data_IF_616275741659
#
_entry.id   IF_616275741659
#
_cell.length_a   1.000
_cell.length_b   1.000
_cell.length_c   1.000
_cell.angle_alpha   90.00
_cell.angle_beta   90.00
_cell.angle_gamma   90.00
#
_symmetry.space_group_name_H-M   'P 1'
#
loop_
_entity.id
_entity.type
_entity.pdbx_description
1 polymer ?
#
# COMPACT_ATOMS: atom_id res chain seq x y z
N UNK A 1 -50.33 33.80 -13.70
CA UNK A 1 -48.88 33.27 -14.69
C UNK A 1 -47.76 33.19 -13.68
N UNK A 2 -46.99 31.74 -14.14
CA UNK A 2 -45.98 31.26 -13.26
C UNK A 2 -44.47 31.50 -14.11
N UNK A 3 -43.92 33.07 -13.33
CA UNK A 3 -42.65 32.57 -14.62
C UNK A 3 -41.41 31.75 -14.48
N UNK A 4 -41.31 31.21 -15.56
CA UNK A 4 -40.32 30.56 -15.63
C UNK A 4 -38.81 31.05 -15.41
N UNK A 5 -38.00 30.10 -14.61
CA UNK A 5 -37.18 30.72 -14.41
C UNK A 5 -35.63 30.65 -15.23
N UNK A 6 -35.28 32.09 -15.26
CA UNK A 6 -34.13 32.20 -17.09
C UNK A 6 -33.26 31.01 -17.18
N UNK A 7 -33.17 30.79 -18.09
CA UNK A 7 -32.09 29.52 -18.40
C UNK A 7 -30.63 29.77 -17.95
N UNK A 8 -30.10 30.34 -18.19
CA UNK A 8 -29.28 30.99 -16.81
C UNK A 8 -29.39 30.49 -15.31
N UNK A 9 -30.03 30.52 -14.92
CA UNK A 9 -30.99 30.50 -13.49
C UNK A 9 -30.40 28.91 -13.07
N UNK A 10 -31.43 28.47 -14.11
CA UNK A 10 -31.27 27.06 -14.24
C UNK A 10 -30.30 26.17 -14.84
N UNK A 11 -28.97 26.26 -14.95
CA UNK A 11 -27.72 26.21 -15.01
C UNK A 11 -26.89 26.47 -14.26
N UNK A 12 -27.27 27.19 -13.84
CA UNK A 12 -26.56 28.04 -12.08
C UNK A 12 -26.50 26.85 -11.22
N UNK A 13 -28.08 26.59 -10.86
CA UNK A 13 -28.63 26.25 -10.06
C UNK A 13 -28.10 24.29 -10.10
N UNK A 14 -28.08 23.65 -11.83
CA UNK A 14 -27.84 22.36 -12.04
C UNK A 14 -26.54 22.26 -11.15
N UNK A 15 -25.37 23.42 -11.68
CA UNK A 15 -24.10 23.49 -11.37
C UNK A 15 -23.86 23.64 -9.83
N UNK A 16 -24.80 23.87 -9.25
CA UNK A 16 -24.40 24.69 -7.90
C UNK A 16 -24.81 22.66 -6.96
N UNK A 17 -25.86 22.22 -7.86
CA UNK A 17 -26.40 20.88 -7.36
C UNK A 17 -25.47 19.69 -7.61
N UNK A 18 -24.53 19.93 -9.06
CA UNK A 18 -23.67 19.10 -9.09
C UNK A 18 -22.26 19.39 -7.93
N UNK A 19 -21.79 20.35 -8.06
CA UNK A 19 -20.86 20.88 -7.46
C UNK A 19 -21.12 20.39 -6.10
N UNK A 20 -22.22 20.32 -5.07
CA UNK A 20 -23.12 20.03 -4.24
C UNK A 20 -23.00 18.26 -3.50
N UNK A 21 -23.18 17.60 -4.83
CA UNK A 21 -23.39 16.12 -4.92
C UNK A 21 -21.96 15.47 -4.68
N UNK A 22 -20.99 16.38 -5.28
CA UNK A 22 -19.36 15.58 -5.24
C UNK A 22 -19.02 16.35 -3.09
N UNK A 23 -20.08 17.08 -2.33
CA UNK A 23 -19.32 17.01 -1.14
C UNK A 23 -19.94 16.00 -0.16
N UNK A 24 -20.72 15.44 -0.49
CA UNK A 24 -21.29 14.53 0.47
C UNK A 24 -20.61 13.04 0.23
N UNK A 25 -19.40 12.75 0.39
CA UNK A 25 -18.99 11.63 0.55
C UNK A 25 -18.81 11.32 2.29
N UNK A 26 -19.02 10.20 2.36
CA UNK A 26 -18.66 9.97 3.96
C UNK A 26 -17.39 10.06 4.30
N UNK A 27 -16.61 10.44 5.15
CA UNK A 27 -15.24 10.02 5.22
C UNK A 27 -15.13 8.58 5.51
N UNK A 28 -14.98 7.27 4.90
CA UNK A 28 -14.54 6.52 5.12
C UNK A 28 -13.44 6.03 5.90
N UNK A 29 -13.51 5.63 6.74
CA UNK A 29 -12.43 5.14 7.76
C UNK A 29 -12.38 3.64 7.42
N UNK A 30 -10.48 3.67 6.99
CA UNK A 30 -9.72 2.76 6.56
C UNK A 30 -9.57 1.48 7.66
N UNK A 31 -10.21 0.30 7.45
CA UNK A 31 -10.04 -0.36 8.53
C UNK A 31 -8.74 -1.51 8.08
N UNK A 32 -8.20 -1.64 8.67
CA UNK A 32 -6.66 -2.25 9.04
C UNK A 32 -7.20 -3.87 9.33
N UNK A 33 -6.49 -4.85 8.32
CA UNK A 33 -6.79 -6.28 8.54
C UNK A 33 -5.52 -6.59 9.43
N UNK A 34 -6.07 -8.16 10.17
CA UNK A 34 -5.95 -8.48 11.22
C UNK A 34 -6.02 -9.87 11.12
N UNK A 35 -4.59 -10.48 11.32
CA UNK A 35 -4.63 -12.01 11.52
C UNK A 35 -3.55 -12.75 12.54
N UNK A 36 -3.74 -13.58 13.11
CA UNK A 36 -3.08 -14.05 14.17
C UNK A 36 -2.75 -15.48 13.85
N UNK A 37 -1.25 -15.42 14.20
CA UNK A 37 -0.49 -16.58 14.17
C UNK A 37 -0.33 -17.59 15.27
N UNK A 38 -0.40 -18.91 15.65
CA UNK A 38 -0.03 -19.97 16.95
C UNK A 38 1.35 -19.79 16.73
N UNK A 39 2.37 -20.20 17.34
CA UNK A 39 3.81 -20.33 17.62
C UNK A 39 4.00 -21.25 18.88
N UNK A 40 5.20 -22.30 18.57
CA UNK A 40 5.69 -22.49 19.94
C UNK A 40 7.11 -21.90 19.84
N UNK A 41 7.48 -22.72 20.99
CA UNK A 41 8.90 -21.69 21.32
C UNK A 41 10.01 -22.93 20.58
N UNK A 42 9.75 -24.29 20.16
CA UNK A 42 10.28 -25.10 19.17
C UNK A 42 9.40 -25.95 18.62
N UNK A 43 9.71 -27.07 17.29
CA UNK A 43 8.82 -27.49 17.35
C UNK A 43 8.64 -28.76 18.35
N UNK A 44 7.64 -29.73 18.75
CA UNK A 44 7.10 -30.25 19.63
C UNK A 44 7.30 -29.44 21.16
N UNK A 45 7.30 -28.28 21.52
CA UNK A 45 7.23 -27.24 22.67
C UNK A 45 6.02 -27.60 22.99
N UNK A 46 6.01 -27.23 24.29
CA UNK A 46 4.50 -26.80 24.88
C UNK A 46 4.29 -25.30 25.21
N UNK A 47 5.06 -24.37 24.90
CA UNK A 47 5.04 -23.12 25.26
C UNK A 47 4.32 -22.61 24.10
N UNK A 48 3.28 -22.12 23.96
CA UNK A 48 2.56 -21.20 22.64
C UNK A 48 2.79 -20.16 22.95
N UNK A 49 2.74 -19.57 21.42
CA UNK A 49 2.57 -18.20 21.74
C UNK A 49 1.55 -17.38 20.46
N UNK A 50 1.43 -16.33 20.51
CA UNK A 50 0.25 -15.71 19.83
C UNK A 50 0.51 -14.58 19.06
N UNK A 51 1.19 -14.64 17.93
CA UNK A 51 1.73 -13.48 17.04
C UNK A 51 -0.03 -12.62 16.57
N UNK A 52 0.17 -11.42 16.66
CA UNK A 52 -1.21 -10.40 15.94
C UNK A 52 -0.10 -9.60 14.74
N UNK A 53 -0.57 -9.90 13.77
CA UNK A 53 0.26 -9.10 12.89
C UNK A 53 -1.22 -8.35 11.93
N UNK A 54 -0.77 -7.12 11.91
CA UNK A 54 -2.38 -6.05 11.49
C UNK A 54 -1.43 -5.48 10.13
N UNK A 55 -1.87 -5.34 9.28
CA UNK A 55 -2.05 -4.97 7.79
C UNK A 55 -2.41 -3.48 7.64
N UNK A 56 -2.03 -2.51 7.51
CA UNK A 56 -2.31 -0.67 7.20
C UNK A 56 -3.10 -1.28 5.51
N UNK A 57 -4.27 -0.91 5.42
CA UNK A 57 -5.18 -0.80 4.35
C UNK A 57 -3.95 -0.24 3.16
N UNK A 58 -3.81 0.61 3.19
CA UNK A 58 -2.94 1.54 1.85
C UNK A 58 -1.98 0.94 1.34
N UNK A 59 -0.71 0.38 2.74
CA UNK A 59 -0.02 -1.12 2.19
C UNK A 59 -0.74 -2.33 1.34
N UNK A 60 -1.65 -2.73 1.72
CA UNK A 60 -2.65 -3.83 1.12
C UNK A 60 -2.91 -3.15 0.08
N UNK A 61 -3.66 -2.36 -0.36
CA UNK A 61 -4.09 -1.34 -1.78
C UNK A 61 -2.80 -1.42 -2.34
N UNK A 62 -2.03 -0.87 -2.08
CA UNK A 62 -0.32 -0.57 -3.16
C UNK A 62 0.23 -1.78 -3.51
N UNK A 63 0.14 -2.60 -3.39
CA UNK A 63 0.58 -4.13 -3.43
C UNK A 63 -0.41 -4.92 -4.22
N UNK A 64 -1.82 -4.70 -4.22
CA UNK A 64 -3.00 -4.65 -4.70
C UNK A 64 -3.09 -4.23 -6.18
N UNK A 65 -2.32 -3.03 -6.26
CA UNK A 65 -2.31 -2.09 -7.60
C UNK A 65 -0.78 -2.86 -8.51
N UNK A 66 0.23 -3.12 -7.60
CA UNK A 66 1.57 -3.81 -8.38
C UNK A 66 1.14 -4.82 -9.30
N UNK A 67 2.00 -4.81 -10.40
CA UNK A 67 1.90 -5.77 -11.47
C UNK A 67 2.22 -7.13 -10.53
N UNK A 68 1.30 -8.11 -11.08
CA UNK A 68 1.18 -9.38 -10.77
C UNK A 68 1.60 -10.56 -12.12
N UNK A 69 2.33 -9.65 -13.14
CA UNK A 69 2.60 -10.40 -13.88
C UNK A 69 3.98 -10.99 -13.55
N UNK A 70 3.53 -12.70 -14.12
CA UNK A 70 4.73 -13.26 -13.97
C UNK A 70 4.87 -14.09 -15.48
N UNK A 71 6.12 -14.16 -15.94
CA UNK A 71 6.37 -13.95 -17.49
C UNK A 71 7.41 -15.21 -17.42
N UNK A 72 8.66 -15.17 -16.26
CA UNK A 72 9.43 -16.52 -16.08
C UNK A 72 10.25 -16.95 -14.36
N UNK A 73 10.84 -17.66 -14.65
CA UNK A 73 11.49 -17.39 -13.60
C UNK A 73 12.16 -16.26 -13.11
N UNK A 74 12.85 -15.51 -13.71
CA UNK A 74 13.38 -14.30 -13.09
C UNK A 74 12.31 -13.13 -12.71
N UNK A 75 10.99 -13.66 -12.28
CA UNK A 75 10.15 -12.83 -11.65
C UNK A 75 9.71 -12.96 -10.57
N UNK A 76 9.98 -14.13 -9.93
CA UNK A 76 9.44 -15.09 -8.65
C UNK A 76 9.93 -14.31 -7.63
N UNK A 77 11.24 -13.52 -7.30
CA UNK A 77 12.28 -12.94 -6.87
C UNK A 77 11.68 -11.91 -6.21
N UNK A 78 10.34 -10.93 -6.92
CA UNK A 78 9.90 -9.78 -6.89
C UNK A 78 8.63 -9.76 -5.78
N UNK A 79 7.99 -11.21 -5.84
CA UNK A 79 6.89 -11.59 -4.95
C UNK A 79 7.38 -11.68 -3.58
N UNK A 80 8.75 -11.56 -3.73
CA UNK A 80 9.63 -11.90 -1.74
C UNK A 80 10.17 -10.26 -1.67
N UNK A 81 8.97 -9.68 -0.71
CA UNK A 81 8.69 -8.83 0.33
C UNK A 81 9.41 -8.60 1.56
N UNK A 82 10.83 -8.69 2.10
CA UNK A 82 11.52 -8.95 3.43
C UNK A 82 10.98 -7.02 3.92
N UNK A 83 11.14 -6.24 3.41
CA UNK A 83 10.77 -4.69 4.13
C UNK A 83 9.62 -4.66 4.97
N UNK A 84 8.15 -5.22 3.73
CA UNK A 84 6.91 -5.16 4.45
C UNK A 84 6.42 -6.26 5.72
N UNK A 85 7.79 -7.18 5.67
CA UNK A 85 6.80 -8.10 6.75
C UNK A 85 8.52 -8.62 7.73
N UNK A 86 9.61 -6.94 7.84
CA UNK A 86 10.76 -7.05 8.93
C UNK A 86 9.98 -7.28 10.14
N UNK A 87 8.86 -6.43 10.67
CA UNK A 87 7.87 -6.97 12.58
C UNK A 87 7.91 -8.11 12.59
N UNK A 88 7.60 -8.84 11.80
CA UNK A 88 6.91 -10.32 11.88
C UNK A 88 8.47 -11.02 12.70
N UNK A 89 9.49 -11.11 11.22
CA UNK A 89 10.71 -11.59 11.51
C UNK A 89 11.50 -10.72 12.99
N UNK A 90 11.43 -9.59 13.25
CA UNK A 90 11.64 -8.91 14.41
C UNK A 90 10.73 -10.09 15.62
N UNK A 91 9.92 -10.00 15.73
CA UNK A 91 9.05 -10.58 16.77
C UNK A 91 9.50 -12.17 17.15
N UNK A 92 9.59 -13.02 15.93
CA UNK A 92 9.63 -14.29 15.89
C UNK A 92 11.54 -14.10 16.57
N UNK A 93 12.99 -13.57 16.43
CA UNK A 93 13.81 -12.99 16.64
C UNK A 93 13.68 -12.91 18.57
N UNK A 94 12.41 -12.66 19.11
CA UNK A 94 12.78 -12.26 20.72
C UNK A 94 12.13 -13.75 21.17
N UNK A 95 11.49 -14.79 20.21
CA UNK A 95 11.04 -16.22 20.81
C UNK A 95 12.74 -16.94 20.68
N UNK A 96 13.27 -17.14 19.61
CA UNK A 96 14.69 -17.87 18.92
C UNK A 96 15.57 -17.57 19.06
N UNK A 97 15.75 -16.48 19.78
CA UNK A 97 16.95 -16.15 20.36
C UNK A 97 18.51 -16.28 19.31
N UNK A 98 18.33 -16.07 18.37
CA UNK A 98 19.45 -16.56 16.99
C UNK A 98 19.85 -18.18 16.92
N UNK A 99 18.54 -18.96 17.45
CA UNK A 99 18.44 -20.19 16.87
C UNK A 99 17.69 -20.19 15.19
N UNK A 100 18.84 -19.81 14.54
CA UNK A 100 17.98 -20.14 13.14
C UNK A 100 17.09 -21.16 13.01
N UNK A 101 17.58 -22.48 12.93
CA UNK A 101 16.47 -24.04 12.73
C UNK A 101 15.12 -23.13 13.27
N UNK A 102 15.03 -23.18 14.52
CA UNK A 102 13.68 -22.41 15.21
C UNK A 102 13.21 -21.34 14.94
N UNK A 103 13.73 -20.66 14.20
CA UNK A 103 13.30 -19.22 13.37
C UNK A 103 12.79 -19.47 12.26
N UNK A 104 13.96 -20.13 11.56
CA UNK A 104 13.11 -20.70 9.98
C UNK A 104 11.76 -21.82 10.45
N UNK A 105 11.96 -22.93 11.59
CA UNK A 105 10.34 -23.56 11.29
C UNK A 105 8.99 -22.41 12.26
N UNK A 106 10.03 -21.29 13.64
CA UNK A 106 8.55 -20.51 13.16
C UNK A 106 7.82 -20.26 12.29
N UNK A 107 8.62 -19.53 11.00
CA UNK A 107 8.06 -19.08 9.61
C UNK A 107 7.01 -20.06 8.77
N UNK A 108 7.64 -21.51 9.21
CA UNK A 108 7.11 -22.73 8.65
C UNK A 108 5.54 -22.49 9.29
N UNK A 109 5.32 -22.55 10.69
CA UNK A 109 4.46 -22.63 11.78
C UNK A 109 3.32 -21.34 11.09
N UNK A 110 3.92 -20.08 10.91
CA UNK A 110 3.21 -19.23 10.25
C UNK A 110 2.09 -19.22 8.80
N UNK A 111 3.00 -20.21 7.99
CA UNK A 111 2.27 -20.41 6.75
C UNK A 111 1.53 -21.69 6.70
N UNK A 112 2.16 -22.77 7.63
CA UNK A 112 0.84 -23.81 7.83
C UNK A 112 0.17 -23.27 8.46
N UNK A 113 -0.49 -22.36 8.73
CA UNK A 113 -2.32 -21.96 9.36
C UNK A 113 -2.75 -21.03 8.00
N UNK A 114 -2.29 -20.58 6.91
CA UNK A 114 -2.98 -20.56 6.24
C UNK A 114 -3.45 -21.68 4.95
N UNK A 115 -5.09 -21.52 5.07
CA UNK A 115 -5.77 -22.29 3.88
C UNK A 115 -5.41 -22.43 2.58
N UNK A 116 -4.77 -23.51 2.12
CA UNK A 116 -4.50 -23.74 1.05
C UNK A 116 -5.66 -23.65 0.04
N UNK A 117 -5.49 -22.77 -1.29
CA UNK A 117 -6.53 -22.61 -2.33
C UNK A 117 -5.33 -22.17 -3.51
N UNK A 118 -5.97 -23.29 -5.03
CA UNK A 118 -4.78 -23.11 -5.50
C UNK A 118 -5.18 -21.86 -6.67
N UNK A 119 -4.07 -21.38 -6.72
CA UNK A 119 -4.96 -19.59 -7.33
C UNK A 119 -4.39 -19.84 -8.96
N UNK A 120 -4.52 -18.74 -9.72
CA UNK A 120 -4.74 -18.27 -11.29
C UNK A 120 -3.48 -17.53 -11.09
N UNK A 121 -2.84 -16.59 -10.38
CA UNK A 121 -2.12 -15.52 -10.62
C UNK A 121 -1.13 -15.33 -9.21
N UNK A 122 0.29 -15.34 -9.44
CA UNK A 122 1.10 -15.08 -7.44
C UNK A 122 0.41 -13.11 -7.14
N UNK A 123 0.31 -13.50 -5.86
CA UNK A 123 -0.13 -12.44 -5.10
C UNK A 123 1.27 -11.95 -4.18
N UNK A 124 1.68 -10.52 -3.77
CA UNK A 124 2.27 -10.12 -2.71
C UNK A 124 1.85 -11.20 -1.41
N UNK A 125 2.67 -11.09 -0.52
CA UNK A 125 2.75 -11.61 1.04
C UNK A 125 1.46 -10.94 1.42
N UNK A 126 1.69 -9.29 1.58
CA UNK A 126 0.66 -8.67 2.01
C UNK A 126 -0.49 -9.43 1.69
N UNK A 127 -1.19 -9.09 0.92
CA UNK A 127 -2.21 -9.51 0.00
C UNK A 127 -2.69 -10.82 0.45
N UNK A 128 -1.40 -11.90 0.08
CA UNK A 128 -1.80 -13.72 0.64
C UNK A 128 -2.33 -13.34 2.35
N UNK A 129 -1.52 -12.53 2.96
CA UNK A 129 -1.82 -11.90 4.58
C UNK A 129 -3.23 -11.70 4.84
N UNK A 130 -3.73 -11.16 4.06
CA UNK A 130 -4.77 -10.21 3.80
C UNK A 130 -5.90 -11.37 3.19
N UNK A 131 -6.07 -11.90 2.63
CA UNK A 131 -7.02 -12.76 1.97
C UNK A 131 -6.52 -13.83 2.87
N UNK A 132 -5.86 -14.23 3.40
CA UNK A 132 -5.69 -16.22 4.11
C UNK A 132 -6.53 -16.88 3.53
N UNK A 133 -5.65 -17.07 1.93
CA UNK A 133 -5.49 -18.21 1.26
C UNK A 133 -4.26 -18.05 0.42
N UNK A 134 -3.95 -19.60 -0.21
CA UNK A 134 -3.16 -19.02 -0.97
C UNK A 134 -2.81 -20.83 -1.27
N UNK A 135 -1.56 -20.92 -2.37
CA UNK A 135 -1.08 -22.04 -2.65
C UNK A 135 0.46 -21.63 -2.47
N UNK A 136 1.49 -23.14 -2.56
CA UNK A 136 2.95 -23.33 -2.87
C UNK A 136 3.71 -21.93 -2.89
N UNK A 137 3.39 -21.55 -4.03
CA UNK A 137 4.37 -19.77 -4.35
C UNK A 137 3.74 -19.07 -2.93
N UNK A 138 2.84 -19.00 -3.15
CA UNK A 138 1.66 -18.03 -2.62
C UNK A 138 3.20 -17.91 -0.75
N UNK A 139 2.81 -19.18 -0.44
CA UNK A 139 3.34 -19.80 1.12
C UNK A 139 4.46 -19.40 1.09
N UNK A 140 5.31 -20.03 -0.01
CA UNK A 140 6.78 -19.59 -0.36
C UNK A 140 7.31 -18.61 -0.05
N UNK A 141 6.27 -17.15 -0.61
CA UNK A 141 6.79 -15.74 -1.10
C UNK A 141 7.02 -15.41 0.66
N UNK A 142 5.68 -15.60 1.32
CA UNK A 142 5.88 -15.32 2.76
C UNK A 142 6.99 -16.09 3.81
N UNK A 143 6.86 -17.35 3.46
CA UNK A 143 7.99 -17.82 4.06
C UNK A 143 9.90 -16.94 3.83
N UNK A 144 9.73 -16.78 2.36
CA UNK A 144 10.74 -16.44 2.49
C UNK A 144 11.30 -14.88 2.83
N UNK A 145 9.80 -13.96 2.58
CA UNK A 145 10.15 -12.69 2.72
C UNK A 145 10.23 -12.35 4.45
N UNK A 146 9.89 -12.94 5.19
CA UNK A 146 10.17 -13.35 6.89
C UNK A 146 11.37 -13.76 6.56
N UNK A 147 11.78 -15.32 6.80
CA UNK A 147 13.18 -15.64 6.48
C UNK A 147 14.37 -14.34 5.92
N UNK A 148 13.88 -13.87 5.21
CA UNK A 148 15.24 -12.94 4.49
C UNK A 148 15.28 -11.60 4.74
N UNK A 149 13.72 -11.06 6.00
CA UNK A 149 13.97 -10.06 6.74
C UNK A 149 14.06 -10.65 7.80
N UNK A 150 14.67 -11.76 8.60
CA UNK A 150 14.95 -12.08 9.53
C UNK A 150 16.67 -12.66 9.37
N UNK A 151 17.30 -12.15 8.36
CA UNK A 151 18.56 -12.13 8.08
C UNK A 151 19.44 -13.79 7.52
N UNK A 152 18.13 -14.39 6.93
CA UNK A 152 18.41 -16.04 6.61
C UNK A 152 19.16 -16.34 5.44
N UNK A 153 20.13 -16.66 4.82
CA UNK A 153 20.30 -16.95 3.58
C UNK A 153 18.96 -17.88 2.81
N UNK A 154 18.70 -17.61 2.02
CA UNK A 154 16.92 -18.02 1.70
C UNK A 154 17.38 -18.16 0.05
N UNK A 155 17.02 -19.35 -0.32
CA UNK A 155 16.44 -19.30 -2.24
C UNK A 155 14.73 -20.12 -2.35
N UNK A 156 14.47 -19.71 -3.39
CA UNK A 156 13.50 -20.51 -4.06
C UNK A 156 13.52 -21.16 -4.89
N UNK A 157 12.70 -23.14 -4.42
CA UNK A 157 13.06 -23.78 -5.06
C UNK A 157 11.79 -24.29 -5.85
N UNK A 158 11.72 -24.12 -6.99
CA UNK A 158 10.80 -24.02 -8.20
C UNK A 158 11.01 -25.38 -9.15
N UNK A 159 9.60 -26.34 -8.36
CA UNK A 159 9.46 -27.53 -8.87
C UNK A 159 8.94 -27.50 -10.16
N UNK A 160 9.71 -27.68 -11.79
CA UNK A 160 8.85 -27.93 -12.73
C UNK A 160 8.24 -29.16 -12.83
N UNK A 161 7.16 -29.51 -13.11
CA UNK A 161 6.41 -30.37 -13.87
C UNK A 161 5.71 -29.92 -15.00
N UNK A 162 5.22 -30.92 -15.51
CA UNK A 162 4.61 -31.13 -16.75
C UNK A 162 3.00 -31.29 -16.38
N UNK A 163 2.11 -31.21 -15.48
CA UNK A 163 0.98 -31.68 -14.71
C UNK A 163 1.02 -30.70 -13.53
N UNK A 164 1.47 -30.47 -12.53
CA UNK A 164 1.58 -29.67 -11.40
C UNK A 164 3.05 -29.08 -11.14
N UNK A 165 2.75 -27.78 -11.21
CA UNK A 165 4.29 -27.28 -10.85
C UNK A 165 4.18 -26.63 -9.44
N UNK A 166 5.48 -26.92 -8.64
CA UNK A 166 5.36 -26.90 -6.91
C UNK A 166 6.56 -25.51 -6.72
N UNK A 167 6.09 -24.91 -5.61
CA UNK A 167 7.42 -24.14 -5.42
C UNK A 167 7.61 -24.13 -3.61
N UNK A 168 8.97 -24.28 -2.80
CA UNK A 168 9.03 -24.20 -1.72
C UNK A 168 10.42 -23.20 -1.55
N UNK A 169 10.27 -23.30 -0.77
CA UNK A 169 11.80 -22.25 0.26
C UNK A 169 12.84 -23.44 0.55
N UNK A 170 14.21 -23.04 0.09
CA UNK A 170 15.63 -23.62 0.24
C UNK A 170 16.49 -22.50 1.53
N UNK A 171 16.34 -23.12 2.63
CA UNK A 171 17.13 -22.02 3.45
C UNK A 171 18.29 -22.68 3.71
N UNK A 172 19.92 -21.99 3.76
CA UNK A 172 20.75 -21.75 4.54
C UNK A 172 21.25 -21.73 6.21
N UNK A 173 21.32 -22.67 6.83
CA UNK A 173 21.85 -22.66 8.06
C UNK A 173 22.72 -23.10 8.15
N UNK A 174 23.63 -22.80 9.59
CA UNK A 174 24.93 -22.78 10.16
C UNK A 174 25.20 -24.59 10.55
N UNK A 175 24.25 -24.95 10.60
CA UNK A 175 24.57 -26.33 11.46
C UNK A 175 22.75 -26.88 10.65
N UNK A 176 23.27 -28.13 10.32
CA UNK A 176 22.56 -29.34 9.65
C UNK A 176 20.99 -29.46 10.51
N UNK A 177 20.07 -28.90 10.06
CA UNK A 177 18.57 -29.60 10.75
C UNK A 177 18.84 -30.24 12.17
N UNK A 178 17.83 -30.25 13.50
CA UNK A 178 17.96 -30.95 14.68
C UNK A 178 16.82 -31.38 14.69
N UNK A 179 15.56 -30.99 14.30
CA UNK A 179 14.44 -31.30 14.73
C UNK A 179 13.69 -31.75 13.44
N UNK A 180 14.32 -32.17 12.68
CA UNK A 180 13.96 -32.62 11.34
C UNK A 180 13.59 -34.56 12.38
N UNK A 181 12.49 -35.24 11.52
CA UNK A 181 12.00 -36.06 12.04
C UNK A 181 12.71 -37.44 11.36
N UNK A 182 12.71 -37.27 10.00
CA UNK A 182 13.43 -38.01 9.15
C UNK A 182 14.88 -37.65 8.73
N UNK A 183 15.59 -38.50 7.57
CA UNK A 183 16.72 -38.07 6.77
C UNK A 183 16.37 -36.41 6.44
N UNK A 184 17.14 -35.78 6.71
CA UNK A 184 17.39 -34.56 6.12
C UNK A 184 17.77 -34.33 4.88
N UNK A 185 16.73 -33.39 3.97
CA UNK A 185 17.22 -33.32 2.74
C UNK A 185 17.29 -31.55 2.56
N UNK A 186 18.45 -31.62 1.42
CA UNK A 186 18.55 -30.30 0.99
C UNK A 186 19.23 -30.16 -0.61
N UNK A 187 19.13 -28.60 -1.24
CA UNK A 187 19.96 -28.83 -2.10
C UNK A 187 21.38 -27.73 -2.06
N UNK A 188 21.89 -27.96 -3.06
CA UNK A 188 23.23 -27.47 -3.25
C UNK A 188 23.18 -26.59 -4.29
N UNK A 189 23.64 -25.57 -3.96
CA UNK A 189 24.23 -24.30 -4.62
C UNK A 189 25.11 -23.03 -4.62
N UNK A 190 25.76 -23.05 -5.59
CA UNK A 190 27.08 -22.54 -5.59
C UNK A 190 28.35 -22.99 -4.21
N UNK A 191 27.88 -23.75 -4.36
CA UNK A 191 29.02 -24.58 -2.97
C UNK A 191 27.60 -24.68 -1.68
N UNK A 192 26.82 -24.06 -1.83
CA UNK A 192 26.09 -23.51 -0.38
C UNK A 192 25.08 -24.78 0.13
N UNK A 193 25.04 -25.20 0.89
CA UNK A 193 23.53 -26.06 1.38
C UNK A 193 22.22 -25.15 1.73
N UNK A 194 21.55 -25.00 1.02
CA UNK A 194 19.79 -25.27 1.41
C UNK A 194 18.96 -26.17 1.98
N UNK A 195 18.89 -26.18 3.00
CA UNK A 195 17.57 -27.33 3.62
C UNK A 195 16.53 -27.01 2.66
N UNK A 196 15.60 -28.05 2.72
CA UNK A 196 14.47 -27.94 2.08
C UNK A 196 13.01 -27.25 3.57
N UNK A 197 12.36 -26.14 3.09
CA UNK A 197 11.26 -25.48 4.14
C UNK A 197 9.82 -25.57 3.77
N UNK A 198 9.52 -26.85 3.39
CA UNK A 198 7.95 -26.91 3.14
C UNK A 198 7.07 -26.32 3.71
N UNK A 199 6.58 -25.28 2.56
CA UNK A 199 5.37 -23.84 3.31
C UNK A 199 3.79 -24.74 3.45
N UNK A 200 4.06 -26.01 2.58
CA UNK A 200 2.65 -26.52 2.21
C UNK A 200 2.79 -27.76 3.50
N UNK A 201 2.14 -27.42 4.67
CA UNK A 201 1.87 -28.16 5.93
C UNK A 201 0.64 -28.63 6.33
N UNK A 202 -0.24 -27.66 6.32
CA UNK A 202 -2.13 -28.44 6.75
C UNK A 202 -1.79 -27.86 8.07
N UNK A 203 -1.47 -28.77 8.97
CA UNK A 203 -1.37 -28.57 10.75
C UNK A 203 -0.08 -27.79 10.78
N UNK A 204 -0.53 -26.62 11.09
CA UNK A 204 1.17 -26.20 12.15
C UNK A 204 1.74 -26.73 13.21
N UNK A 205 0.94 -27.50 14.16
CA UNK A 205 1.84 -27.82 15.05
C UNK A 205 2.26 -29.18 14.66
N UNK A 206 1.88 -30.03 14.05
CA UNK A 206 2.98 -30.72 13.66
C UNK A 206 3.45 -31.48 12.02
N UNK A 207 2.97 -30.00 11.11
CA UNK A 207 3.76 -29.59 9.99
C UNK A 207 5.05 -29.75 9.72
N UNK A 208 4.88 -29.75 8.32
CA UNK A 208 7.01 -30.19 7.68
C UNK A 208 7.63 -29.04 8.20
N UNK A 209 9.15 -29.79 9.02
CA UNK A 209 10.42 -28.66 9.68
C UNK A 209 11.71 -28.66 8.42
N UNK A 210 12.09 -27.84 8.48
CA UNK A 210 13.72 -27.31 8.20
C UNK A 210 13.90 -28.63 8.07
N UNK A 211 14.35 -29.14 6.85
CA UNK A 211 15.18 -30.69 6.53
C UNK A 211 14.22 -31.07 5.72
N UNK A 212 12.77 -31.71 6.33
CA UNK A 212 12.11 -32.09 6.16
C UNK A 212 11.40 -32.19 4.33
N UNK A 213 11.49 -33.18 3.74
CA UNK A 213 10.88 -33.37 2.35
C UNK A 213 9.78 -34.06 2.11
N UNK A 214 8.57 -33.77 1.86
CA UNK A 214 7.56 -34.29 0.40
C UNK A 214 8.24 -35.49 0.11
N UNK A 215 7.61 -36.67 -0.03
CA UNK A 215 8.08 -38.00 -0.76
C UNK A 215 8.06 -37.70 -2.23
N UNK A 216 6.98 -36.98 -2.76
CA UNK A 216 6.98 -36.99 -4.48
C UNK A 216 8.36 -36.12 -4.77
N UNK A 217 8.35 -35.43 -3.55
CA UNK A 217 9.65 -34.11 -4.05
C UNK A 217 11.07 -35.11 -3.97
N UNK A 218 10.93 -36.14 -3.62
CA UNK A 218 12.21 -37.03 -2.99
C UNK A 218 13.03 -37.25 -4.57
N UNK A 219 14.37 -37.36 -4.50
CA UNK A 219 14.87 -36.95 -6.04
C UNK A 219 14.49 -36.61 -6.93
N UNK A 220 13.75 -34.75 -6.92
CA UNK A 220 13.55 -34.23 -7.96
C UNK A 220 14.86 -32.69 -7.54
N UNK A 221 15.02 -32.95 -8.99
CA UNK A 221 15.62 -31.46 -9.10
C UNK A 221 14.99 -30.13 -9.35
N UNK A 222 15.04 -28.76 -8.43
CA UNK A 222 14.62 -28.01 -8.58
C UNK A 222 15.30 -26.87 -9.07
N UNK A 223 14.27 -25.82 -9.67
CA UNK A 223 15.29 -24.10 -10.18
C UNK A 223 15.26 -23.86 -9.41
N UNK A 224 16.72 -23.58 -8.50
CA UNK A 224 17.06 -22.58 -7.79
C UNK A 224 16.82 -21.43 -8.02
N UNK A 225 16.05 -20.15 -7.47
CA UNK A 225 16.03 -18.72 -7.92
C UNK A 225 16.58 -17.96 -6.44
N UNK A 226 17.48 -17.43 -6.85
CA UNK A 226 18.10 -16.25 -5.94
C UNK A 226 17.31 -15.38 -5.91
N UNK A 227 17.16 -14.34 -4.36
CA UNK A 227 16.63 -13.37 -3.80
C UNK A 227 17.38 -12.32 -4.19
N UNK A 228 18.52 -12.04 -4.95
CA UNK A 228 19.03 -11.20 -4.64
C UNK A 228 18.57 -10.00 -5.96
N UNK A 229 17.16 -10.42 -6.58
CA UNK A 229 16.35 -9.15 -7.08
C UNK A 229 15.23 -9.48 -6.16
N UNK A 230 15.00 -9.56 -4.59
CA UNK A 230 13.56 -9.09 -4.23
C UNK A 230 13.85 -7.89 -3.71
N UNK A 231 12.51 -7.56 -3.93
CA UNK A 231 12.11 -6.38 -3.35
C UNK A 231 12.80 -5.76 -2.34
N UNK A 232 13.68 -4.41 -2.20
CA UNK A 232 14.34 -3.80 -1.53
C UNK A 232 13.52 -3.48 -0.10
N UNK A 233 12.33 -3.07 -1.03
CA UNK A 233 12.11 -1.38 0.33
C UNK A 233 10.63 -1.58 -0.31
N UNK A 234 9.87 -0.99 0.82
CA UNK A 234 8.12 -0.77 0.57
C UNK A 234 7.74 0.47 1.51
N UNK A 235 6.67 0.59 0.79
CA UNK A 235 6.44 2.56 1.37
C UNK A 235 5.76 1.99 2.91
N UNK A 236 5.30 1.08 3.68
CA UNK A 236 5.10 0.40 4.72
C UNK A 236 4.86 -0.67 5.19
N UNK A 237 5.07 -1.52 6.50
CA UNK A 237 5.25 -2.71 7.14
C UNK A 237 3.66 -2.66 7.69
N UNK A 238 3.45 -4.32 7.81
CA UNK A 238 2.82 -5.13 8.71
C UNK A 238 3.51 -4.49 10.22
N UNK A 239 2.48 -4.33 11.27
CA UNK A 239 2.58 -4.29 12.88
C UNK A 239 2.31 -5.86 13.21
N UNK A 240 3.41 -5.78 14.19
CA UNK A 240 3.03 -7.04 14.91
C UNK A 240 3.39 -7.54 16.28
N UNK A 241 3.05 -8.29 16.83
CA UNK A 241 3.41 -8.62 18.63
C UNK A 241 2.34 -9.39 18.87
N UNK A 242 3.25 -10.29 19.84
CA UNK A 242 2.33 -11.18 20.94
C UNK A 242 1.19 -10.96 22.02
N UNK A 243 1.21 -9.27 21.82
CA UNK A 243 0.11 -8.86 23.06
C UNK A 243 -1.06 -8.05 21.70
N UNK A 244 -2.11 -7.72 22.43
CA UNK A 244 -3.15 -7.40 21.17
C UNK A 244 -2.64 -5.99 21.20
N UNK A 245 -2.47 -5.28 19.77
CA UNK A 245 -2.33 -3.88 19.45
C UNK A 245 -3.13 -3.13 19.67
N UNK A 246 -2.71 -2.10 20.19
CA UNK A 246 -3.70 -0.57 20.88
C UNK A 246 -3.88 0.28 19.39
N UNK A 247 -4.79 0.59 19.03
CA UNK A 247 -5.47 1.18 18.04
C UNK A 247 -4.79 2.63 18.03
N UNK A 248 -4.65 2.85 17.11
CA UNK A 248 -3.77 4.35 16.64
C UNK A 248 -4.69 4.86 15.34
N UNK A 249 -4.50 6.60 15.44
CA UNK A 249 -5.42 6.82 14.61
C UNK A 249 -4.34 7.90 13.61
N UNK A 250 -4.79 8.24 12.36
CA UNK A 250 -4.11 9.77 11.84
C UNK A 250 -5.03 10.73 11.27
N UNK A 251 -4.77 11.85 11.35
CA UNK A 251 -5.28 12.69 10.53
C UNK A 251 -5.09 13.40 9.46
N UNK A 252 -5.26 14.04 8.63
CA UNK A 252 -5.08 14.13 7.90
C UNK A 252 -5.74 15.35 6.72
N UNK A 253 -5.21 16.80 6.83
CA UNK A 253 -5.83 18.06 6.54
C UNK A 253 -5.34 18.46 4.92
N UNK A 254 -5.48 19.20 4.49
CA UNK A 254 -5.44 20.32 3.49
C UNK A 254 -5.47 22.07 3.44
N UNK A 255 -4.31 23.01 3.31
CA UNK A 255 -4.47 23.66 3.32
C UNK A 255 -5.67 24.55 1.94
N UNK A 256 -5.63 24.01 1.13
CA UNK A 256 -6.45 23.84 0.08
C UNK A 256 -7.35 22.94 -0.70
N UNK A 257 -8.39 22.13 -0.57
CA UNK A 257 -8.94 21.15 -1.67
C UNK A 257 -9.20 22.03 -3.15
N UNK A 258 -8.96 23.17 -3.60
CA UNK A 258 -9.05 23.53 -4.69
C UNK A 258 -7.83 24.19 -5.26
N UNK A 259 -7.24 24.03 -5.94
CA UNK A 259 -5.52 24.04 -6.53
C UNK A 259 -5.74 24.84 -8.05
N UNK A 260 -4.27 25.30 -8.79
CA UNK A 260 -3.88 25.09 -9.96
C UNK A 260 -2.69 25.05 -9.77
N UNK A 261 -2.79 23.88 -11.63
CA UNK A 261 -1.64 23.32 -12.02
C UNK A 261 -0.68 24.51 -11.94
N UNK A 262 0.98 23.40 -11.18
CA UNK A 262 1.76 24.51 -10.80
C UNK A 262 1.55 24.83 -9.30
N UNK A 263 0.42 24.99 -8.75
CA UNK A 263 1.15 25.14 -7.10
C UNK A 263 0.83 24.25 -6.66
N UNK A 264 1.20 24.79 -4.79
CA UNK A 264 1.29 23.70 -3.69
C UNK A 264 0.27 23.86 -2.79
N UNK A 265 0.16 22.59 -2.32
CA UNK A 265 -0.85 22.93 -0.67
C UNK A 265 0.31 21.99 0.45
N UNK A 266 -0.15 22.54 1.63
CA UNK A 266 0.59 22.24 2.74
C UNK A 266 -0.58 20.81 3.22
N UNK A 267 0.05 19.34 3.34
CA UNK A 267 -0.97 18.31 4.41
C UNK A 267 0.14 18.88 5.86
N UNK A 268 -1.24 19.09 6.05
CA UNK A 268 -1.04 19.17 8.15
C UNK A 268 -2.08 17.65 8.86
N UNK A 269 -1.03 16.73 9.26
CA UNK A 269 -1.46 15.86 10.07
C UNK A 269 -1.34 15.67 11.19
N UNK A 270 -1.94 14.68 12.06
CA UNK A 270 -1.48 14.22 13.06
C UNK A 270 -2.18 12.87 13.68
N UNK A 271 -0.90 12.24 14.03
CA UNK A 271 -0.38 10.46 15.01
C UNK A 271 -1.38 10.43 16.17
N UNK A 272 -2.63 9.86 16.63
CA UNK A 272 -2.86 9.83 17.48
C UNK A 272 -2.58 8.09 18.49
N UNK A 273 -1.94 7.53 19.46
CA UNK A 273 -1.18 8.38 20.17
C UNK A 273 0.27 9.38 19.82
N UNK A 274 0.10 11.01 20.72
CA UNK A 274 1.50 11.55 20.21
C UNK A 274 2.69 10.90 20.07
N UNK A 275 3.16 10.35 18.95
CA UNK A 275 4.17 9.74 18.92
C UNK A 275 5.27 10.22 18.42
N UNK A 276 6.41 10.45 18.73
CA UNK A 276 7.75 11.75 18.29
C UNK A 276 8.12 10.66 17.08
N UNK A 277 8.93 11.20 15.76
CA UNK A 277 10.23 10.71 15.21
C UNK A 277 9.32 9.64 14.51
N UNK A 278 8.24 9.12 14.51
CA UNK A 278 6.98 7.95 13.80
C UNK A 278 7.15 8.93 12.46
N UNK A 279 7.64 7.23 11.04
CA UNK A 279 7.71 7.61 9.69
C UNK A 279 6.05 7.75 9.21
N UNK A 280 5.51 8.63 8.80
CA UNK A 280 4.46 9.23 8.44
C UNK A 280 4.55 8.82 6.72
N UNK A 281 3.99 7.73 5.71
CA UNK A 281 3.73 7.52 4.31
C UNK A 281 2.76 8.16 3.64
N UNK A 282 2.86 8.94 3.09
CA UNK A 282 2.18 10.39 1.90
C UNK A 282 1.76 9.31 0.85
N UNK A 283 0.66 9.21 0.65
CA UNK A 283 0.44 8.21 -0.83
C UNK A 283 -0.40 9.32 -1.64
N UNK A 284 -0.32 9.07 -2.85
CA UNK A 284 -0.93 10.16 -3.66
C UNK A 284 -1.45 9.46 -5.09
N UNK A 285 -2.58 10.00 -5.59
CA UNK A 285 -3.02 9.44 -6.77
C UNK A 285 -3.56 10.44 -7.37
N UNK A 286 -3.73 10.00 -8.60
CA UNK A 286 -4.86 11.31 -10.10
C UNK A 286 -5.22 10.54 -10.58
N UNK A 287 -6.79 10.69 -10.74
CA UNK A 287 -7.78 10.02 -11.33
C UNK A 287 -7.95 8.53 -10.41
N UNK A 288 -8.00 7.78 -11.75
CA UNK A 288 -7.95 6.53 -11.62
C UNK A 288 -6.64 5.55 -11.81
N UNK A 289 -5.42 6.44 -12.05
CA UNK A 289 -4.21 5.85 -12.04
C UNK A 289 -4.14 5.00 -9.88
N UNK A 290 -2.68 4.47 -10.34
CA UNK A 290 -2.04 3.60 -9.19
C UNK A 290 -2.24 4.83 -7.93
N UNK A 291 -1.93 4.63 -6.72
CA UNK A 291 -1.16 4.96 -5.74
C UNK A 291 -0.07 4.63 -5.62
N UNK A 292 0.67 6.27 -5.55
CA UNK A 292 2.01 6.25 -4.97
C UNK A 292 2.40 6.56 -3.84
N UNK A 293 3.61 6.79 -3.44
CA UNK A 293 4.06 7.57 -2.60
C UNK A 293 4.55 8.86 -2.75
N UNK A 294 4.20 9.69 -2.28
CA UNK A 294 4.83 10.70 -2.73
C UNK A 294 5.84 11.60 -2.07
N UNK A 295 6.04 10.45 -0.71
CA UNK A 295 6.81 11.38 0.09
C UNK A 295 7.00 10.71 1.64
N UNK A 296 7.76 9.97 2.73
CA UNK A 296 8.03 10.03 3.50
C UNK A 296 8.35 11.14 4.92
N UNK A 297 7.59 11.42 5.64
CA UNK A 297 7.89 12.86 6.53
C UNK A 297 7.38 11.94 8.26
N UNK A 298 8.20 12.84 8.86
CA UNK A 298 8.25 12.00 10.66
C UNK A 298 7.62 13.16 11.25
N UNK A 299 6.98 12.56 12.20
CA UNK A 299 5.79 12.89 13.55
C UNK A 299 7.07 14.20 14.09
N UNK A 300 6.76 15.24 14.71
CA UNK A 300 7.20 15.84 15.79
C UNK A 300 6.67 15.27 17.08
N UNK A 301 7.11 15.94 18.27
CA UNK A 301 6.93 16.06 19.75
C UNK A 301 5.52 15.63 19.97
N UNK A 302 4.65 15.91 19.45
CA UNK A 302 3.40 16.59 19.24
C UNK A 302 2.38 15.18 18.49
N UNK A 303 3.60 14.46 18.03
CA UNK A 303 2.64 13.70 17.10
C UNK A 303 2.12 14.43 15.27
N UNK A 304 2.38 15.39 15.32
CA UNK A 304 1.97 16.27 14.75
C UNK A 304 2.83 15.91 13.43
N UNK A 305 2.68 16.17 11.70
CA UNK A 305 3.46 16.33 10.64
C UNK A 305 2.90 16.85 9.51
N UNK A 306 4.01 17.70 9.05
CA UNK A 306 3.77 18.46 7.60
C UNK A 306 4.39 18.13 6.29
N UNK A 307 3.45 18.29 5.31
CA UNK A 307 4.06 17.69 3.75
C UNK A 307 3.12 18.74 2.87
N UNK A 308 4.27 19.10 1.90
CA UNK A 308 4.20 20.05 1.22
C UNK A 308 3.91 19.79 -0.43
N UNK A 309 3.02 18.92 -0.77
CA UNK A 309 2.45 18.65 -2.20
C UNK A 309 2.57 19.61 -3.21
N UNK A 310 3.13 19.12 -4.28
CA UNK A 310 3.48 19.93 -5.73
C UNK A 310 2.34 18.84 -6.75
N UNK A 311 1.34 19.89 -7.17
CA UNK A 311 0.24 19.85 -8.05
C UNK A 311 1.00 20.48 -9.51
N UNK A 312 1.46 19.10 -9.84
CA UNK A 312 2.10 19.15 -11.66
C UNK A 312 1.40 19.13 -12.52
N UNK A 313 0.14 18.34 -12.38
CA UNK A 313 -0.74 17.85 -13.35
C UNK A 313 -2.28 18.46 -13.33
N UNK A 314 -3.11 18.74 -14.21
CA UNK A 314 -4.40 19.09 -13.82
C UNK A 314 -5.26 17.81 -13.50
N UNK A 315 -5.92 17.75 -12.78
CA UNK A 315 -7.17 16.76 -12.17
C UNK A 315 -7.44 16.49 -10.64
N UNK A 316 -7.75 15.38 -10.08
CA UNK A 316 -8.26 14.97 -9.43
C UNK A 316 -7.42 14.45 -8.56
N UNK A 317 -6.66 15.22 -7.51
CA UNK A 317 -5.56 14.20 -6.65
C UNK A 317 -6.37 13.61 -5.26
N UNK A 318 -6.00 12.41 -5.08
CA UNK A 318 -6.16 11.53 -3.94
C UNK A 318 -5.37 11.34 -3.49
N UNK A 319 -5.47 11.97 -1.71
CA UNK A 319 -4.08 12.03 -1.06
C UNK A 319 -4.66 11.08 -0.02
N UNK A 320 -4.05 10.47 0.80
CA UNK A 320 -4.12 9.85 1.97
C UNK A 320 -2.49 9.51 3.45
N UNK A 321 -2.58 9.64 4.19
CA UNK A 321 -1.74 8.90 5.56
C UNK A 321 -1.45 8.25 5.96
N UNK A 322 -0.13 7.40 5.97
CA UNK A 322 -0.25 5.98 6.64
C UNK A 322 0.91 5.96 7.62
N UNK A 323 0.64 5.19 8.70
CA UNK A 323 1.74 4.97 9.65
C UNK A 323 1.65 3.47 9.73
N UNK A 324 2.70 3.06 9.84
CA UNK A 324 2.92 1.31 9.89
C UNK A 324 2.54 0.68 11.48
N UNK A 325 2.32 1.39 12.45
CA UNK A 325 2.09 0.66 13.77
C UNK A 325 3.66 0.63 14.37
N UNK A 326 3.79 -0.13 15.28
CA UNK A 326 4.65 0.02 16.19
C UNK A 326 4.52 -1.62 16.92
N UNK A 327 5.38 -2.20 17.87
CA UNK A 327 5.07 -2.98 18.85
C UNK A 327 3.83 -3.11 19.81
N UNK A 328 3.52 -1.78 20.23
CA UNK A 328 2.28 -1.20 21.39
C UNK A 328 0.66 -0.73 20.32
N UNK A 329 1.42 -0.06 19.35
CA UNK A 329 0.21 0.29 18.38
C UNK A 329 0.11 -0.57 16.98
N UNK A 330 -1.00 -0.51 16.44
CA UNK A 330 -1.60 -0.87 14.92
C UNK A 330 -1.72 0.16 14.02
N UNK A 331 -0.78 -0.12 13.05
CA UNK A 331 -0.66 0.67 11.99
C UNK A 331 -1.86 1.39 11.96
N UNK A 332 -2.15 2.69 11.34
CA UNK A 332 -3.35 3.47 10.46
C UNK A 332 -3.33 4.65 9.55
N UNK A 333 -4.09 4.52 8.51
CA UNK A 333 -4.51 5.38 7.84
C UNK A 333 -5.60 6.64 7.81
N UNK A 334 -5.19 7.64 7.58
CA UNK A 334 -6.14 8.45 7.50
C UNK A 334 -7.14 8.31 6.53
N UNK A 335 -8.42 9.17 6.65
CA UNK A 335 -9.70 9.57 5.24
C UNK A 335 -8.35 9.93 3.92
N UNK A 336 -9.02 9.79 3.12
CA UNK A 336 -8.68 10.01 2.03
C UNK A 336 -8.73 11.58 1.75
N UNK A 337 -8.49 12.51 1.54
CA UNK A 337 -8.53 13.42 0.89
C UNK A 337 -8.85 14.14 -0.77
N UNK A 338 -9.58 14.96 -0.85
CA UNK A 338 -9.62 15.20 -2.66
C UNK A 338 -9.12 16.82 -2.84
N UNK A 339 -8.39 16.62 -3.47
CA UNK A 339 -8.28 18.20 -4.24
C UNK A 339 -8.46 18.26 -5.57
N UNK A 340 -8.68 19.29 -6.22
CA UNK A 340 -9.24 19.91 -7.73
C UNK A 340 -8.10 20.44 -8.26
N UNK A 341 -7.62 20.01 -8.62
CA UNK A 341 -6.25 20.78 -10.03
C UNK A 341 -7.12 21.21 -11.22
N UNK A 342 -7.51 22.76 -10.98
CA UNK A 342 -7.55 23.16 -12.36
C UNK A 342 -6.35 23.50 -13.46
N UNK A 343 -6.45 22.74 -14.54
CA UNK A 343 -5.43 23.33 -15.73
C UNK A 343 -5.17 24.85 -16.01
N UNK A 344 -3.90 25.59 -16.03
CA UNK A 344 -3.50 26.79 -15.72
C UNK A 344 -3.64 27.44 -16.93
N UNK A 345 -3.73 26.91 -18.24
CA UNK A 345 -4.49 27.45 -19.49
C UNK A 345 -6.01 27.67 -19.22
N UNK A 346 -6.30 27.26 -18.54
CA UNK A 346 -8.17 27.55 -18.26
C UNK A 346 -8.11 28.97 -17.76
N UNK A 347 -7.58 29.32 -16.39
CA UNK A 347 -7.40 30.64 -16.00
C UNK A 347 -6.85 31.75 -16.64
N UNK A 348 -5.79 31.51 -17.61
CA UNK A 348 -5.12 32.21 -18.89
C UNK A 348 -6.50 32.59 -19.80
N UNK A 349 -7.29 31.57 -20.29
CA UNK A 349 -8.49 31.92 -21.15
C UNK A 349 -9.44 32.70 -20.80
N UNK A 350 -10.03 32.78 -19.31
CA UNK A 350 -10.46 33.03 -18.41
C UNK A 350 -10.25 34.60 -18.53
N UNK A 351 -9.07 34.80 -18.16
CA UNK A 351 -8.83 36.20 -17.89
C UNK A 351 -8.73 36.99 -19.34
N UNK A 352 -8.31 36.51 -20.35
CA UNK A 352 -8.42 36.77 -21.84
C UNK A 352 -9.90 37.57 -22.15
N UNK A 353 -10.77 36.28 -21.47
CA UNK A 353 -12.33 36.51 -22.00
C UNK A 353 -12.63 37.86 -21.20
N UNK A 354 -12.42 37.73 -20.03
CA UNK A 354 -12.92 39.22 -19.30
C UNK A 354 -12.23 40.35 -20.05
N UNK A 355 -11.03 40.27 -19.77
CA UNK A 355 -10.38 41.49 -21.03
C UNK A 355 -10.79 41.92 -22.31
N UNK A 356 -11.56 40.68 -23.18
CA UNK A 356 -12.12 41.25 -24.25
C UNK A 356 -13.91 41.45 -23.76
N UNK A 357 -13.99 41.45 -23.05
CA UNK A 357 -15.75 41.61 -22.32
C UNK A 357 -15.70 43.10 -21.87
N UNK A 358 -14.63 43.52 -21.25
CA UNK A 358 -13.85 44.63 -20.83
C UNK A 358 -13.95 45.90 -21.74
N UNK A 359 -12.98 45.16 -23.13
CA UNK A 359 -12.93 45.94 -24.34
C UNK A 359 -14.56 46.01 -24.99
N UNK A 360 -15.09 45.19 -25.16
CA UNK A 360 -16.71 45.24 -25.72
C UNK A 360 -17.32 46.35 -25.24
N UNK A 361 -17.69 45.98 -23.82
CA UNK A 361 -18.09 47.34 -22.40
C UNK A 361 -17.38 48.92 -23.09
N UNK A 362 -16.39 48.51 -23.09
CA UNK A 362 -15.82 49.89 -23.44
C UNK A 362 -16.38 50.62 -24.33
N UNK A 363 -15.87 49.53 -25.83
CA UNK A 363 -16.43 50.28 -27.26
C UNK A 363 -17.50 50.83 -27.09
N UNK A 364 -18.79 49.73 -26.84
CA UNK A 364 -20.22 50.18 -26.91
C UNK A 364 -20.50 51.35 -25.81
N UNK A 365 -20.21 51.63 -24.95
CA UNK A 365 -20.04 52.99 -23.86
C UNK A 365 -19.75 54.23 -24.46
N UNK A 366 -18.74 54.14 -25.62
CA UNK A 366 -18.29 55.09 -26.18
C UNK A 366 -19.26 55.41 -26.80
N UNK A 367 -20.07 54.26 -27.86
CA UNK A 367 -20.71 55.10 -29.07
C UNK A 367 -22.01 55.88 -28.33
N UNK A 368 -22.43 55.00 -27.44
CA UNK A 368 -23.90 55.68 -26.53
C UNK A 368 -23.57 57.06 -26.21
N UNK A 369 -22.41 57.44 -26.51
CA UNK A 369 -21.98 59.04 -25.91
C UNK A 369 -22.41 60.03 -26.78
N UNK A 370 -22.12 59.67 -28.56
CA UNK A 370 -22.06 60.49 -29.99
C UNK A 370 -23.33 60.59 -30.16
N UNK A 371 -24.29 59.69 -29.70
CA UNK A 371 -25.75 60.02 -29.80
C UNK A 371 -26.46 61.13 -28.93
N UNK A 372 -26.10 61.81 -27.76
CA UNK A 372 -26.68 63.15 -27.19
C UNK A 372 -26.57 63.83 -28.48
N UNK A 373 -28.15 64.26 -29.43
CA UNK A 373 -28.24 65.28 -30.17
C UNK A 373 -28.35 66.92 -29.51
N UNK A 374 -27.45 67.97 -30.44
CA UNK A 374 -27.33 69.28 -29.49
C UNK A 374 -28.82 69.22 -29.68
N UNK A 375 -29.49 70.52 -28.85
CA UNK A 375 -30.42 71.06 -28.43
C UNK A 375 -30.89 71.72 -29.75
N UNK A 376 -31.87 71.37 -30.77
CA UNK A 376 -32.18 72.44 -31.51
C UNK A 376 -32.63 74.01 -30.85
N UNK A 377 -32.13 75.09 -31.35
CA UNK A 377 -32.75 76.42 -31.37
C UNK A 377 -33.96 76.71 -31.61
N UNK A 378 -34.86 77.08 -31.14
CA UNK A 378 -36.11 77.38 -30.98
C UNK A 378 -36.24 78.33 -32.74
N UNK A 379 -37.38 77.83 -33.63
CA UNK A 379 -37.40 79.03 -34.96
C UNK A 379 -38.61 80.27 -34.24
N UNK A 380 -37.72 81.46 -34.06
CA UNK A 380 -38.76 82.45 -34.53
C UNK A 380 -39.49 82.70 -35.50
N UNK A 381 -40.94 83.01 -35.16
CA UNK A 381 -42.37 83.00 -36.08
C UNK A 381 -41.98 84.29 -36.69
N UNK A 382 -42.69 84.32 -38.16
CA UNK A 382 -42.90 85.22 -38.90
C UNK A 382 -43.50 84.96 -39.84
#
# INVERSE_FOLDING_TARGET
MKQKPSRTITITMMLIIVLTLFYALPSCFSENYTRTYNLLDRPDGTTQYKLNVVVPKSLYDYYAEQSHKQVSEADFPKFVTPHALKPVADKLWEIYQNDYENFANGVLMIVHQIPYKATASAKYPVETIVENEGDCDLFSYIAASIMKAGGLDVVLLYYKSKSEAHMNVGVHLPEPPRYARRQVYYVTYNSVRYYIAECTGGNWEEGWRVGECPPELIGKSPVVITLENCERWSPGQVSASYTTLTSSTITLTASSTFAIQGSTITLSGQLTPNLPNENITIYVKIGNSPWIVADITATDSYGKFTYVLNLNEAGTYYVRASWSGNDNYAGADSSIINVTVLPAYLIILFIIALACVGVIIYLTSRHGYQEIEEPKLPEIPT
#
